data_IF_149317012840
#
_entry.id   IF_149317012840
#
_cell.length_a   1.000
_cell.length_b   1.000
_cell.length_c   1.000
_cell.angle_alpha   90.00
_cell.angle_beta   90.00
_cell.angle_gamma   90.00
#
_symmetry.space_group_name_H-M   'P 1'
#
loop_
_entity.id
_entity.type
_entity.pdbx_description
1 polymer ?
#
# COMPACT_ATOMS: atom_id res chain seq x y z
N UNK A 1 -11.34 8.43 17.73
CA UNK A 1 -11.30 6.86 16.75
C UNK A 1 -9.86 6.83 16.72
N UNK A 2 -9.51 5.29 17.61
CA UNK A 2 -8.19 4.88 17.75
C UNK A 2 -7.89 4.79 15.95
N UNK A 3 -6.84 5.38 15.41
CA UNK A 3 -6.82 5.20 13.99
C UNK A 3 -5.39 3.95 14.39
N UNK A 4 -5.74 2.67 14.16
CA UNK A 4 -5.00 1.79 14.09
C UNK A 4 -3.66 1.73 12.72
N UNK A 5 -2.28 1.90 12.65
CA UNK A 5 -1.79 1.92 11.68
C UNK A 5 -1.60 -0.19 11.61
N UNK A 6 -1.55 -0.06 10.32
CA UNK A 6 -1.11 -1.67 10.25
C UNK A 6 -0.13 -2.25 10.10
N UNK A 7 0.36 -3.01 10.68
CA UNK A 7 2.28 -3.39 10.27
C UNK A 7 2.04 -3.62 9.31
N UNK A 8 3.06 -3.76 8.53
CA UNK A 8 4.14 -4.15 6.81
C UNK A 8 2.98 -5.37 6.80
N UNK A 9 3.28 -6.40 7.29
CA UNK A 9 2.59 -7.86 7.18
C UNK A 9 1.28 -7.60 7.13
N UNK A 10 0.59 -7.28 7.69
CA UNK A 10 -0.82 -6.89 8.10
C UNK A 10 -1.27 -6.31 6.57
N UNK A 11 -0.40 -5.24 5.93
CA UNK A 11 -0.50 -4.30 5.06
C UNK A 11 -0.26 -5.40 3.67
N UNK A 12 0.71 -6.11 3.72
CA UNK A 12 0.88 -6.99 2.83
C UNK A 12 -0.18 -7.98 2.38
N UNK A 13 -0.94 -8.80 3.61
CA UNK A 13 -1.18 -9.33 3.70
C UNK A 13 -2.96 -8.90 2.82
N UNK A 14 -3.63 -7.51 3.09
CA UNK A 14 -4.08 -6.88 2.30
C UNK A 14 -4.14 -6.49 1.16
N UNK A 15 -3.01 -6.20 0.85
CA UNK A 15 -2.72 -6.55 -1.13
C UNK A 15 -2.84 -7.76 -1.41
N UNK A 16 -2.31 -8.93 -0.97
CA UNK A 16 -3.06 -9.64 -2.04
C UNK A 16 -3.98 -10.28 -1.77
N UNK A 17 -4.91 -9.85 -0.74
CA UNK A 17 -6.54 -10.34 -0.81
C UNK A 17 -7.39 -8.86 -1.49
N UNK A 18 -6.61 -8.28 -2.03
CA UNK A 18 -7.50 -7.13 -3.47
C UNK A 18 -6.59 -7.35 -5.01
N UNK A 19 -5.30 -7.87 -4.87
CA UNK A 19 -4.52 -8.07 -5.94
C UNK A 19 -3.96 -9.49 -6.02
N UNK A 20 -4.18 -10.29 -7.15
CA UNK A 20 -3.86 -11.56 -7.08
C UNK A 20 -3.04 -11.90 -8.56
N UNK A 21 -2.49 -10.57 -9.44
CA UNK A 21 -1.57 -10.59 -10.94
C UNK A 21 -0.26 -10.38 -9.93
N UNK A 22 0.65 -11.25 -10.03
CA UNK A 22 1.81 -11.36 -9.56
C UNK A 22 2.75 -10.02 -10.33
N UNK A 23 1.83 -8.98 -11.60
CA UNK A 23 2.35 -8.02 -11.75
C UNK A 23 1.98 -7.15 -10.88
N UNK A 24 1.02 -6.89 -10.27
CA UNK A 24 0.36 -5.86 -9.02
C UNK A 24 1.28 -6.36 -7.92
N UNK A 25 1.02 -6.86 -8.09
CA UNK A 25 2.17 -7.54 -6.46
C UNK A 25 3.64 -6.68 -6.89
N UNK A 26 4.38 -7.35 -7.67
CA UNK A 26 5.68 -6.74 -7.70
C UNK A 26 5.42 -5.16 -7.77
N UNK A 27 4.64 -4.66 -8.33
CA UNK A 27 4.43 -3.19 -8.78
C UNK A 27 4.08 -2.77 -7.50
N UNK A 28 3.51 -3.30 -6.56
CA UNK A 28 3.30 -2.49 -5.41
C UNK A 28 4.71 -2.69 -4.36
N UNK A 29 5.15 -3.83 -4.16
CA UNK A 29 6.80 -4.46 -3.61
C UNK A 29 7.72 -3.41 -3.97
N UNK A 30 7.71 -2.57 -5.70
CA UNK A 30 8.47 -1.60 -6.17
C UNK A 30 8.21 -0.27 -5.61
N UNK A 31 7.32 0.28 -5.65
CA UNK A 31 6.75 1.27 -4.85
C UNK A 31 7.00 1.01 -3.55
N UNK A 32 6.84 0.53 -2.75
CA UNK A 32 7.31 0.09 -1.75
C UNK A 32 8.88 0.73 -1.26
N UNK A 33 9.49 -0.15 -2.03
CA UNK A 33 11.63 0.05 -1.90
C UNK A 33 11.08 1.46 -2.40
N UNK A 34 10.99 2.09 -3.47
CA UNK A 34 10.82 3.60 -3.67
C UNK A 34 10.69 4.45 -2.29
N UNK A 35 9.61 4.38 -1.79
CA UNK A 35 8.91 4.52 -1.38
C UNK A 35 9.79 5.54 0.30
N UNK A 36 10.12 3.74 0.55
CA UNK A 36 11.52 3.47 1.91
C UNK A 36 12.51 4.13 1.22
N UNK A 37 13.07 4.50 0.30
CA UNK A 37 14.26 4.97 -0.47
C UNK A 37 14.36 6.36 -0.25
N UNK A 38 13.24 7.65 -1.16
CA UNK A 38 12.61 8.65 -0.86
C UNK A 38 12.71 9.19 0.60
N UNK A 39 12.04 8.02 1.78
CA UNK A 39 11.81 8.61 3.16
C UNK A 39 12.74 8.58 3.75
N UNK A 40 14.23 8.19 3.14
CA UNK A 40 15.71 7.70 4.23
C UNK A 40 16.39 9.24 3.74
N UNK A 41 15.77 9.85 2.37
CA UNK A 41 16.17 10.37 1.82
C UNK A 41 16.23 11.99 1.68
N UNK A 42 14.37 12.26 2.51
CA UNK A 42 14.02 13.54 3.20
C UNK A 42 13.98 13.14 4.83
N UNK A 43 14.83 12.32 5.66
CA UNK A 43 14.76 12.15 6.60
C UNK A 43 13.22 11.97 7.38
N UNK A 44 12.39 11.16 6.42
CA UNK A 44 11.08 10.74 7.38
C UNK A 44 11.02 9.49 7.60
N UNK A 45 9.69 9.03 8.26
CA UNK A 45 10.02 7.36 8.63
C UNK A 45 9.73 6.56 7.38
N UNK A 46 11.14 6.00 7.25
CA UNK A 46 10.90 4.77 6.36
C UNK A 46 9.59 3.31 6.26
N UNK A 47 9.24 3.11 7.81
CA UNK A 47 8.25 1.90 7.61
C UNK A 47 6.66 2.23 7.76
N UNK A 48 6.38 3.93 7.84
CA UNK A 48 5.08 4.44 7.47
C UNK A 48 5.14 4.77 5.88
N UNK A 49 6.40 4.89 5.34
CA UNK A 49 6.16 4.97 3.83
C UNK A 49 6.75 4.08 3.35
N UNK A 50 7.16 2.88 3.71
CA UNK A 50 6.91 1.31 3.52
C UNK A 50 5.58 0.68 2.70
N UNK A 51 4.90 0.89 4.22
CA UNK A 51 3.33 0.89 4.20
C UNK A 51 2.47 1.42 3.12
N UNK A 52 2.48 2.59 3.23
CA UNK A 52 1.87 3.72 2.24
C UNK A 52 2.14 3.19 1.20
N UNK A 53 3.25 3.06 0.30
CA UNK A 53 3.85 2.68 -1.12
C UNK A 53 3.47 0.69 -1.13
N UNK A 54 3.32 0.26 -0.36
CA UNK A 54 2.59 -1.05 -0.08
C UNK A 54 1.27 -1.58 -0.18
N UNK A 55 0.46 -0.65 -0.24
CA UNK A 55 -1.40 -0.22 -0.15
C UNK A 55 -1.75 0.95 -0.91
N UNK A 56 -1.08 1.53 -1.51
CA UNK A 56 -1.76 3.19 -2.36
C UNK A 56 -2.94 2.26 -3.63
N UNK A 57 -1.83 0.99 -4.18
CA UNK A 57 -3.42 1.15 -5.22
C UNK A 57 -3.90 -0.48 -4.57
N UNK A 58 -4.50 -0.52 -3.58
CA UNK A 58 -5.11 -1.61 -2.97
C UNK A 58 -6.33 -1.98 -4.04
N UNK A 59 -7.11 -1.26 -4.61
CA UNK A 59 -8.65 -1.12 -5.35
C UNK A 59 -7.88 -1.14 -6.39
N UNK A 60 -7.22 -1.64 -7.34
CA UNK A 60 -6.90 -1.24 -9.33
C UNK A 60 -7.06 -2.46 -9.67
N UNK A 61 -7.39 -3.70 -9.05
CA UNK A 61 -7.60 -5.27 -9.91
C UNK A 61 -8.88 -5.35 -9.83
N UNK A 62 -9.77 -5.23 -8.38
CA UNK A 62 -11.11 -5.36 -8.05
C UNK A 62 -11.92 -4.14 -8.70
N UNK A 63 -11.54 -3.10 -8.40
CA UNK A 63 -12.43 -1.92 -8.78
C UNK A 63 -11.92 -0.78 -9.32
N UNK A 64 -11.29 -1.24 -10.67
CA UNK A 64 -10.42 -0.06 -11.56
C UNK A 64 -11.46 0.98 -11.71
N UNK A 65 -12.80 1.14 -11.76
CA UNK A 65 -13.59 2.54 -11.87
C UNK A 65 -13.50 3.49 -10.79
N UNK A 66 -13.33 2.78 -10.01
CA UNK A 66 -13.57 3.52 -8.29
C UNK A 66 -11.99 3.78 -7.86
N UNK A 67 -10.91 3.56 -8.21
CA UNK A 67 -9.84 3.78 -8.05
C UNK A 67 -9.09 4.93 -7.16
N UNK A 68 -8.22 4.98 -6.21
CA UNK A 68 -7.97 5.89 -5.57
C UNK A 68 -9.61 5.70 -3.81
N UNK A 69 -10.64 5.63 -4.72
CA UNK A 69 -11.85 6.16 -3.54
C UNK A 69 -11.93 4.81 -3.20
N UNK A 70 -12.18 3.52 -3.91
CA UNK A 70 -12.13 2.32 -3.46
C UNK A 70 -11.14 2.26 -1.96
N UNK A 71 -10.11 2.30 -2.48
CA UNK A 71 -9.15 2.17 -1.37
C UNK A 71 -9.14 3.10 0.48
N UNK A 72 -9.87 3.73 0.15
CA UNK A 72 -10.12 4.53 0.89
C UNK A 72 -10.81 4.22 2.30
N UNK A 73 -12.58 3.85 1.53
CA UNK A 73 -13.06 3.21 1.73
C UNK A 73 -12.64 1.27 2.79
N UNK A 74 -11.33 0.99 1.78
CA UNK A 74 -10.87 -0.64 2.61
C UNK A 74 -10.07 -0.29 3.41
N UNK A 75 -9.66 0.92 3.71
CA UNK A 75 -9.08 1.21 4.97
C UNK A 75 -9.74 2.28 6.38
N UNK A 76 -10.86 2.23 6.24
CA UNK A 76 -11.37 3.13 6.90
C UNK A 76 -11.80 2.15 8.31
#
# INVERSE_FOLDING_TARGET
>A
MTTVTPTRDEAYKLLIKYNQSDSLIKHALTVEGVMVHFAELFNEDPEKWAIIGLIHDLDYEMFPEQHCRKTEEILR
#
